data_IF_835040580023
#
_entry.id   IF_835040580023
#
_cell.length_a   1.000
_cell.length_b   1.000
_cell.length_c   1.000
_cell.angle_alpha   90.00
_cell.angle_beta   90.00
_cell.angle_gamma   90.00
#
_symmetry.space_group_name_H-M   'P 1'
#
loop_
_entity.id
_entity.type
_entity.pdbx_description
1 polymer ?
#
# COMPACT_ATOMS: atom_id res chain seq x y z
N UNK A 1 -2.26 37.19 13.07
CA UNK A 1 -2.53 35.77 13.30
C UNK A 1 -3.34 34.90 13.49
N UNK A 2 -5.04 35.06 13.40
CA UNK A 2 -6.16 34.75 13.02
C UNK A 2 -6.29 34.35 11.64
N UNK A 3 -6.13 35.59 10.87
CA UNK A 3 -6.14 34.95 9.22
C UNK A 3 -5.79 33.69 8.73
N UNK A 4 -4.47 33.93 8.94
CA UNK A 4 -3.29 32.39 8.58
C UNK A 4 -4.17 30.81 8.90
N UNK A 5 -4.11 30.96 10.06
CA UNK A 5 -5.25 29.56 10.55
C UNK A 5 -6.69 29.69 9.79
N UNK A 6 -7.12 30.59 9.74
CA UNK A 6 -8.68 30.70 8.98
C UNK A 6 -8.48 29.82 7.09
N UNK A 7 -7.36 30.58 6.99
CA UNK A 7 -7.05 30.17 5.43
C UNK A 7 -6.67 28.22 4.87
N UNK A 8 -5.85 28.03 6.18
CA UNK A 8 -5.04 26.88 6.00
C UNK A 8 -6.57 25.86 6.38
N UNK A 9 -7.48 26.03 7.01
CA UNK A 9 -8.47 25.65 7.45
C UNK A 9 -9.66 25.17 5.89
N UNK A 10 -9.76 26.62 5.29
CA UNK A 10 -10.68 26.87 4.15
C UNK A 10 -9.59 25.71 3.33
N UNK A 11 -8.68 25.75 2.81
CA UNK A 11 -7.62 24.79 2.18
C UNK A 11 -7.11 23.22 2.38
N UNK A 12 -7.67 23.08 3.62
CA UNK A 12 -7.19 21.08 4.02
C UNK A 12 -7.92 20.37 3.23
N UNK A 13 -9.73 20.48 2.82
CA UNK A 13 -9.94 19.44 2.29
C UNK A 13 -9.70 19.23 0.94
N UNK A 14 -8.95 20.08 0.39
CA UNK A 14 -8.28 20.01 -1.00
C UNK A 14 -6.71 19.51 -0.87
N UNK A 15 -5.64 19.75 0.20
CA UNK A 15 -4.72 18.91 0.34
C UNK A 15 -5.29 17.72 0.61
N UNK A 16 -6.26 17.84 1.31
CA UNK A 16 -6.58 15.59 1.96
C UNK A 16 -6.99 15.26 0.76
N UNK A 17 -7.65 15.75 -0.09
CA UNK A 17 -8.22 15.19 -1.19
C UNK A 17 -7.42 14.67 -2.25
N UNK A 18 -6.59 15.75 -2.66
CA UNK A 18 -5.29 15.29 -3.28
C UNK A 18 -4.46 14.17 -2.73
N UNK A 19 -4.15 14.15 -1.81
CA UNK A 19 -3.00 13.19 -1.13
C UNK A 19 -4.11 11.92 -0.96
N UNK A 20 -5.27 12.03 -0.49
CA UNK A 20 -6.15 10.61 -1.16
C UNK A 20 -5.69 9.96 -2.18
N UNK A 21 -6.28 11.14 -3.31
CA UNK A 21 -6.19 10.46 -5.08
C UNK A 21 -5.20 9.88 -5.47
N UNK A 22 -4.00 10.88 -4.93
CA UNK A 22 -2.08 10.46 -5.46
C UNK A 22 -2.51 8.91 -4.23
N UNK A 23 -2.54 9.08 -3.62
CA UNK A 23 -2.47 7.51 -2.91
C UNK A 23 -3.18 6.44 -3.40
N UNK A 24 -4.62 6.80 -3.33
CA UNK A 24 -5.47 5.85 -4.26
C UNK A 24 -5.54 5.21 -5.42
N UNK A 25 -4.53 5.90 -6.42
CA UNK A 25 -4.59 5.74 -7.84
C UNK A 25 -3.01 4.87 -7.45
N UNK A 26 -2.18 5.41 -6.75
CA UNK A 26 -0.24 4.68 -6.82
C UNK A 26 -0.77 3.62 -6.24
N UNK A 27 -1.79 3.75 -4.79
CA UNK A 27 -1.22 2.49 -4.05
C UNK A 27 -2.40 1.04 -4.97
N UNK A 28 -3.85 1.61 -6.08
CA UNK A 28 -4.48 0.57 -6.50
C UNK A 28 -3.52 0.51 -7.88
N UNK A 29 -2.85 0.83 -8.62
CA UNK A 29 -2.57 0.42 -9.80
C UNK A 29 -0.93 -0.96 -9.11
N UNK A 30 -0.46 -0.48 -7.86
CA UNK A 30 0.56 -1.50 -7.54
C UNK A 30 -0.21 -2.59 -6.60
N UNK A 31 -1.39 -2.49 -6.25
CA UNK A 31 -1.85 -3.45 -5.28
C UNK A 31 -2.50 -4.74 -6.65
N UNK A 32 -2.69 -3.87 -7.81
CA UNK A 32 -3.40 -4.80 -9.14
C UNK A 32 -2.35 -5.85 -9.32
N UNK A 33 -0.66 -5.18 -9.63
CA UNK A 33 0.12 -5.61 -10.10
C UNK A 33 0.68 -6.51 -8.74
N UNK A 34 0.68 -6.60 -7.74
CA UNK A 34 1.41 -7.21 -6.77
C UNK A 34 0.27 -8.14 -6.45
N UNK A 35 -0.92 -7.83 -6.63
CA UNK A 35 -2.13 -9.66 -7.04
C UNK A 35 -1.99 -10.05 -7.93
N UNK A 36 -1.77 -9.86 -9.20
CA UNK A 36 -1.30 -10.65 -10.19
C UNK A 36 -0.39 -11.32 -10.49
N UNK A 37 0.85 -10.49 -10.07
CA UNK A 37 2.61 -11.14 -10.30
C UNK A 37 2.61 -11.81 -9.12
N UNK A 38 2.59 -11.48 -7.88
CA UNK A 38 2.32 -12.31 -6.62
C UNK A 38 1.87 -13.65 -6.19
N UNK A 39 0.23 -13.50 -6.68
CA UNK A 39 -0.59 -15.13 -7.02
C UNK A 39 0.47 -15.89 -8.46
N UNK A 40 0.75 -15.57 -9.42
CA UNK A 40 1.47 -15.88 -10.08
C UNK A 40 2.75 -16.57 -10.06
N UNK A 41 3.42 -15.62 -9.29
CA UNK A 41 5.13 -16.14 -8.49
C UNK A 41 4.36 -17.54 -7.66
N UNK A 42 3.39 -17.55 -6.72
CA UNK A 42 3.34 -18.63 -6.18
C UNK A 42 2.84 -19.63 -6.52
N UNK A 43 2.33 -19.59 -7.39
CA UNK A 43 1.86 -20.68 -8.56
C UNK A 43 2.66 -21.49 -9.22
N UNK A 44 3.92 -20.38 -10.11
CA UNK A 44 4.27 -21.07 -10.87
C UNK A 44 6.48 -21.14 -10.72
N UNK A 45 7.06 -21.59 -10.53
CA UNK A 45 8.14 -21.97 -9.42
C UNK A 45 9.15 -20.91 -10.74
N UNK A 46 9.15 -21.06 -11.66
CA UNK A 46 10.47 -20.04 -12.71
C UNK A 46 9.93 -18.80 -12.81
N UNK A 47 8.70 -18.22 -12.43
CA UNK A 47 8.53 -16.72 -12.48
C UNK A 47 8.75 -16.42 -10.89
N UNK A 48 9.01 -16.86 -9.97
CA UNK A 48 9.40 -16.89 -8.40
C UNK A 48 10.93 -16.79 -8.75
N UNK A 49 11.62 -17.91 -9.24
CA UNK A 49 12.88 -18.01 -9.23
C UNK A 49 13.59 -16.74 -10.72
N UNK A 50 13.09 -15.80 -11.51
CA UNK A 50 13.28 -14.91 -12.05
C UNK A 50 13.04 -13.74 -11.37
N UNK A 51 12.58 -13.47 -10.16
CA UNK A 51 11.85 -12.46 -9.51
C UNK A 51 12.50 -12.34 -8.15
N UNK A 52 12.77 -13.33 -7.72
CA UNK A 52 13.86 -12.99 -5.95
C UNK A 52 15.48 -12.39 -6.67
N UNK A 53 16.39 -12.60 -7.15
CA UNK A 53 16.88 -11.35 -7.59
C UNK A 53 16.89 -10.05 -7.30
N UNK A 54 15.79 -9.66 -7.84
CA UNK A 54 15.56 -8.50 -8.19
C UNK A 54 14.61 -8.19 -7.03
N UNK A 55 13.74 -8.89 -6.18
CA UNK A 55 13.19 -8.17 -5.10
C UNK A 55 14.24 -8.18 -3.80
N UNK A 56 15.56 -8.94 -3.54
CA UNK A 56 16.26 -9.45 -2.79
C UNK A 56 17.48 -7.42 -3.18
N UNK A 57 17.55 -7.62 -4.41
CA UNK A 57 18.28 -6.35 -4.88
C UNK A 57 17.62 -5.38 -4.69
N UNK A 58 16.56 -4.64 -4.72
CA UNK A 58 15.85 -3.60 -4.46
C UNK A 58 15.14 -3.58 -2.72
N UNK A 59 15.15 -4.67 -1.97
CA UNK A 59 14.75 -4.53 -0.78
C UNK A 59 15.39 -3.78 0.73
N UNK A 60 17.05 -3.86 0.17
CA UNK A 60 17.68 -3.15 1.14
C UNK A 60 17.52 -1.56 1.20
N UNK A 61 17.55 -1.37 -0.32
CA UNK A 61 17.72 -0.04 -0.38
C UNK A 61 16.20 0.81 -0.28
N UNK A 62 16.52 2.21 1.23
CA UNK A 62 15.61 3.08 1.40
C UNK A 62 14.67 3.26 0.13
N UNK A 63 13.57 3.30 0.12
CA UNK A 63 12.57 3.67 -1.17
C UNK A 63 12.61 5.48 -1.22
N UNK A 64 12.98 6.18 -0.11
CA UNK A 64 13.45 7.51 -0.29
C UNK A 64 14.56 7.87 -1.13
N UNK A 65 15.14 7.08 -1.33
CA UNK A 65 16.78 7.68 -1.84
C UNK A 65 16.36 7.33 -3.53
N UNK A 66 15.10 6.89 -4.07
CA UNK A 66 14.52 6.41 -5.54
C UNK A 66 13.93 7.91 -5.81
N UNK A 67 13.26 8.73 -4.85
CA UNK A 67 12.29 9.92 -5.04
C UNK A 67 12.93 10.90 -6.18
N UNK A 68 14.25 11.01 -5.90
CA UNK A 68 14.63 11.75 -6.79
C UNK A 68 14.53 11.38 -8.41
N UNK A 69 15.02 10.17 -8.50
CA UNK A 69 14.93 9.67 -9.88
C UNK A 69 13.95 9.51 -10.61
N UNK A 70 12.55 9.13 -9.48
CA UNK A 70 11.15 10.01 -10.24
C UNK A 70 10.89 10.86 -10.32
N UNK A 71 11.08 11.84 -10.23
CA UNK A 71 11.38 13.45 -10.17
C UNK A 71 12.36 13.61 -11.37
N UNK A 72 13.23 13.09 -11.62
CA UNK A 72 13.64 13.25 -12.86
C UNK A 72 13.25 12.03 -14.15
N UNK A 73 12.75 11.21 -13.94
CA UNK A 73 12.33 10.51 -15.33
C UNK A 73 10.47 11.01 -15.82
N UNK A 74 9.96 11.54 -14.32
CA UNK A 74 8.34 12.17 -14.40
C UNK A 74 8.21 13.30 -14.54
N UNK A 75 8.88 13.91 -14.02
CA UNK A 75 9.10 15.65 -13.73
C UNK A 75 8.62 15.89 -12.18
N UNK A 76 8.62 16.86 -11.76
CA UNK A 76 7.28 17.33 -10.62
C UNK A 76 6.40 17.43 -10.60
N UNK A 77 5.67 16.94 -11.49
CA UNK A 77 4.02 16.81 -11.65
C UNK A 77 3.18 16.16 -10.62
N UNK A 78 2.28 14.80 -10.93
CA UNK A 78 1.46 14.35 -10.54
C UNK A 78 1.60 12.79 -11.10
N UNK A 79 2.62 12.37 -11.86
CA UNK A 79 3.03 10.83 -12.24
C UNK A 79 4.02 11.04 -11.21
N UNK A 80 5.33 11.54 -10.87
CA UNK A 80 6.10 10.90 -10.61
C UNK A 80 5.74 10.60 -8.75
N UNK A 81 5.37 11.46 -8.35
CA UNK A 81 4.12 11.36 -6.82
C UNK A 81 3.22 9.96 -7.01
N UNK A 82 2.93 9.79 -7.89
CA UNK A 82 2.13 8.37 -7.87
C UNK A 82 3.09 7.09 -8.65
N UNK A 83 3.61 7.49 -9.27
CA UNK A 83 5.13 6.56 -9.44
C UNK A 83 5.40 5.61 -8.67
N UNK A 84 6.25 6.80 -7.55
CA UNK A 84 7.15 6.61 -6.27
C UNK A 84 6.05 6.12 -5.41
N UNK A 85 4.94 6.18 -4.86
CA UNK A 85 4.11 5.40 -4.27
C UNK A 85 3.70 3.87 -5.00
N UNK A 86 3.72 4.32 -5.78
CA UNK A 86 3.47 2.80 -6.55
C UNK A 86 4.62 1.62 -6.55
N UNK A 87 5.60 2.14 -6.70
CA UNK A 87 7.10 1.43 -6.80
C UNK A 87 7.48 1.51 -4.98
N UNK A 88 6.75 2.09 -4.35
CA UNK A 88 7.34 1.48 -2.77
C UNK A 88 6.64 0.38 -2.24
N UNK A 89 5.33 0.62 -2.26
CA UNK A 89 4.00 -0.61 -2.10
C UNK A 89 3.99 -1.71 -2.59
N UNK A 90 4.45 -1.60 -3.93
CA UNK A 90 4.69 -2.84 -5.15
C UNK A 90 5.07 -4.23 -4.73
N UNK A 91 6.81 -3.84 -4.33
CA UNK A 91 7.44 -4.94 -3.23
C UNK A 91 7.20 -6.08 -2.44
N UNK A 92 6.98 -4.87 -1.25
CA UNK A 92 6.00 -5.58 -0.21
C UNK A 92 4.91 -6.10 -0.13
N UNK A 93 4.31 -5.52 -0.86
CA UNK A 93 3.02 -5.89 -0.80
C UNK A 93 3.10 -7.32 -1.92
N UNK A 94 3.51 -7.44 -2.92
CA UNK A 94 4.21 -8.98 -3.92
C UNK A 94 4.71 -9.76 -3.11
N UNK A 95 5.61 -9.87 -2.15
CA UNK A 95 6.03 -10.69 -1.29
C UNK A 95 5.27 -10.90 -0.59
N UNK A 96 4.51 -10.17 0.09
CA UNK A 96 3.43 -10.72 1.07
C UNK A 96 2.36 -11.78 0.84
N UNK A 97 2.13 -11.36 -0.63
CA UNK A 97 0.83 -12.29 -1.23
C UNK A 97 1.21 -13.19 -1.61
N UNK A 98 2.21 -12.99 -2.14
CA UNK A 98 3.22 -14.83 -2.27
C UNK A 98 3.37 -15.52 -1.78
N UNK A 99 3.81 -14.91 0.09
CA UNK A 99 3.85 -15.85 0.98
C UNK A 99 2.45 -16.17 1.60
N UNK A 100 1.50 -15.16 1.59
CA UNK A 100 0.69 -15.75 2.06
C UNK A 100 0.09 -16.59 1.48
N UNK A 101 0.03 -17.21 0.17
CA UNK A 101 -0.30 -17.75 -0.68
C UNK A 101 0.78 -19.66 -1.09
N UNK A 102 1.65 -19.57 -0.30
CA UNK A 102 2.75 -20.46 0.01
C UNK A 102 2.64 -20.82 1.15
N UNK A 103 2.16 -20.67 2.41
CA UNK A 103 1.88 -20.66 3.30
C UNK A 103 0.33 -21.32 3.14
N UNK A 104 -0.44 -22.00 2.31
CA UNK A 104 -1.11 -22.40 2.63
C UNK A 104 -1.33 -23.67 3.31
N UNK A 105 -2.10 -24.29 4.28
CA UNK A 105 -1.64 -25.60 4.71
C UNK A 105 -1.50 -26.84 3.47
N UNK A 106 -0.55 -27.72 3.55
CA UNK A 106 -0.96 -28.82 3.07
C UNK A 106 -1.90 -29.93 2.94
N UNK A 107 -2.16 -29.72 4.20
CA UNK A 107 -3.27 -31.01 4.33
C UNK A 107 -4.72 -30.61 4.03
N UNK A 108 -5.05 -29.02 3.56
CA UNK A 108 -6.08 -28.80 3.03
C UNK A 108 -6.16 -29.26 1.51
N UNK A 109 -4.73 -28.79 0.82
CA UNK A 109 -4.50 -29.04 -0.40
C UNK A 109 -4.30 -30.85 -0.66
N UNK A 110 -3.92 -31.50 0.08
CA UNK A 110 -4.09 -33.09 0.19
C UNK A 110 -5.44 -33.30 0.23
N UNK A 111 -6.05 -33.37 0.98
CA UNK A 111 -7.57 -33.36 1.02
C UNK A 111 -8.56 -33.30 -0.11
N UNK A 112 -8.44 -32.01 -0.37
CA UNK A 112 -9.12 -31.29 -1.83
C UNK A 112 -9.13 -32.62 -2.93
N UNK A 113 -7.40 -32.87 -2.95
CA UNK A 113 -6.79 -34.02 -4.35
C UNK A 113 -7.51 -34.98 -3.84
N UNK A 114 -8.04 -35.55 -2.51
CA UNK A 114 -8.21 -37.25 -2.62
C UNK A 114 -9.43 -36.84 -2.81
N UNK A 115 -10.19 -35.85 -2.49
CA UNK A 115 -11.77 -35.38 -3.27
C UNK A 115 -11.90 -35.53 -4.91
N UNK A 116 -10.78 -35.59 -5.43
CA UNK A 116 -10.65 -35.61 -7.26
C UNK A 116 -10.45 -33.96 -7.34
N UNK A 117 -10.39 -32.82 -6.51
CA UNK A 117 -9.89 -31.70 -6.83
C UNK A 117 -8.56 -32.07 -7.91
N UNK A 118 -9.17 -30.87 -9.28
CA UNK A 118 -8.01 -30.83 -10.11
C UNK A 118 -7.86 -29.48 -9.78
N UNK A 119 -6.05 -29.08 -10.60
CA UNK A 119 -5.06 -28.67 -10.46
C UNK A 119 -6.22 -26.74 -10.34
N UNK A 120 -7.18 -26.81 -11.35
CA UNK A 120 -7.89 -25.48 -11.50
C UNK A 120 -8.79 -25.45 -9.95
N UNK A 121 -9.33 -26.30 -9.27
CA UNK A 121 -10.09 -26.52 -8.49
C UNK A 121 -9.31 -25.99 -7.24
N UNK A 122 -8.36 -26.53 -7.17
CA UNK A 122 -7.84 -26.89 -5.93
C UNK A 122 -7.01 -25.02 -6.28
N UNK A 123 -6.71 -24.50 -7.26
CA UNK A 123 -6.00 -22.85 -6.74
C UNK A 123 -7.41 -22.05 -6.71
N UNK A 124 -8.71 -22.17 -7.30
CA UNK A 124 -9.20 -21.23 -7.24
C UNK A 124 -10.66 -21.78 -6.20
N UNK A 125 -10.56 -22.92 -5.30
CA UNK A 125 -12.06 -23.43 -4.13
C UNK A 125 -10.73 -23.58 -3.42
N UNK A 126 -9.79 -24.07 -3.10
CA UNK A 126 -8.59 -24.11 -1.91
C UNK A 126 -7.74 -22.76 -1.84
N UNK A 127 -7.02 -22.78 -2.51
CA UNK A 127 -5.88 -22.21 -2.32
C UNK A 127 -6.17 -20.24 -2.06
N UNK A 128 -6.87 -19.98 -3.07
CA UNK A 128 -7.26 -18.39 -3.33
C UNK A 128 -7.74 -18.13 -1.96
N UNK A 129 -8.72 -18.66 -1.52
CA UNK A 129 -10.16 -18.75 -0.70
C UNK A 129 -8.94 -18.53 0.89
N UNK A 130 -8.23 -20.02 0.98
CA UNK A 130 -7.67 -20.03 2.10
C UNK A 130 -6.59 -18.51 1.99
N UNK A 131 -5.74 -18.36 1.42
CA UNK A 131 -4.43 -17.30 1.45
C UNK A 131 -5.44 -15.59 1.42
N UNK A 132 -6.87 -15.57 0.60
CA UNK A 132 -7.70 -14.30 1.05
C UNK A 132 -7.27 -13.51 2.43
N UNK A 133 -7.61 -13.96 3.28
CA UNK A 133 -6.94 -13.44 4.38
C UNK A 133 -5.65 -12.76 5.09
N UNK A 134 -4.79 -13.27 4.33
CA UNK A 134 -2.88 -12.81 4.01
C UNK A 134 -2.98 -12.12 3.09
N UNK A 135 -3.69 -12.19 1.72
CA UNK A 135 -3.98 -11.10 1.11
C UNK A 135 -4.39 -9.57 1.41
N UNK A 136 -5.52 -9.79 2.18
CA UNK A 136 -6.23 -8.44 2.73
C UNK A 136 -5.15 -8.05 3.66
N UNK A 137 -4.42 -8.90 4.69
CA UNK A 137 -3.17 -7.86 5.63
C UNK A 137 -1.89 -7.41 4.49
N UNK A 138 -1.41 -8.18 3.86
CA UNK A 138 -0.76 -7.37 2.79
C UNK A 138 -1.16 -6.31 2.32
N UNK A 139 -2.59 -6.39 1.45
CA UNK A 139 -2.87 -4.97 1.15
C UNK A 139 -2.80 -3.47 2.13
N UNK A 140 -3.64 -4.47 3.20
CA UNK A 140 -3.42 -3.33 4.87
C UNK A 140 -1.80 -2.24 4.94
N UNK A 141 -1.17 -3.58 4.84
CA UNK A 141 0.15 -3.12 5.39
C UNK A 141 0.84 -2.33 3.94
N UNK A 142 0.71 -2.63 3.05
CA UNK A 142 0.70 -1.74 1.63
C UNK A 142 0.02 -0.16 1.84
N UNK A 143 -1.27 -0.36 1.79
CA UNK A 143 -1.57 0.82 1.73
C UNK A 143 -1.36 2.20 2.83
N UNK A 144 -1.12 1.87 4.54
CA UNK A 144 -0.29 1.91 5.31
C UNK A 144 1.16 2.97 4.93
N UNK A 145 1.74 1.90 4.70
CA UNK A 145 3.08 2.43 3.63
C UNK A 145 2.80 3.28 2.87
N UNK A 146 1.39 3.68 1.67
CA UNK A 146 1.36 4.03 0.94
C UNK A 146 1.02 5.94 1.58
N UNK A 147 0.64 6.04 2.68
CA UNK A 147 0.02 7.13 3.47
C UNK A 147 1.73 7.57 3.90
N UNK A 148 2.76 6.75 4.44
CA UNK A 148 3.78 7.34 4.87
C UNK A 148 4.51 7.74 3.78
N UNK A 149 4.58 6.90 2.63
CA UNK A 149 5.52 7.55 1.52
C UNK A 149 5.07 8.82 0.75
N UNK A 150 3.78 9.07 0.47
CA UNK A 150 3.64 10.15 0.07
C UNK A 150 3.74 11.58 0.51
N UNK A 151 3.79 11.49 2.00
CA UNK A 151 4.34 12.78 2.82
C UNK A 151 6.05 13.04 2.54
N UNK A 152 6.71 12.20 1.80
CA UNK A 152 7.95 12.51 1.20
C UNK A 152 8.05 12.86 -0.10
N UNK A 153 6.87 11.92 -0.76
CA UNK A 153 6.74 12.82 -2.30
C UNK A 153 6.09 14.24 -2.57
N UNK A 154 5.45 14.27 -1.87
CA UNK A 154 5.26 15.86 -1.39
C UNK A 154 5.34 17.07 -1.04
N UNK A 155 6.64 16.32 -0.31
CA UNK A 155 7.80 17.12 0.12
C UNK A 155 8.62 18.17 -1.08
N UNK A 156 9.10 17.45 -2.25
CA UNK A 156 9.14 17.91 -3.67
C UNK A 156 8.49 18.04 -4.61
N UNK A 157 8.03 19.69 -5.21
CA UNK A 157 7.40 20.32 -6.34
C UNK A 157 5.87 19.42 -5.95
N UNK A 158 5.16 19.84 -4.81
CA UNK A 158 3.69 19.56 -5.03
C UNK A 158 3.09 20.88 -4.57
N UNK A 159 2.05 21.43 -5.06
CA UNK A 159 1.42 22.54 -4.54
C UNK A 159 -0.02 22.47 -3.63
N UNK A 160 -0.01 20.83 -3.75
CA UNK A 160 -0.99 20.91 -2.95
C UNK A 160 -1.08 19.57 -2.10
N UNK A 161 -1.60 19.27 -1.18
CA UNK A 161 -1.37 17.71 -0.28
C UNK A 161 -0.81 18.28 0.86
N UNK A 162 -0.62 16.91 2.29
CA UNK A 162 -0.58 17.25 3.50
C UNK A 162 0.71 17.17 3.50
N UNK A 163 1.60 16.39 2.97
CA UNK A 163 2.65 16.73 2.98
C UNK A 163 3.62 18.14 2.60
N UNK A 164 2.75 18.38 1.45
CA UNK A 164 3.06 20.06 1.38
C UNK A 164 2.67 21.09 2.27
N UNK A 165 1.34 20.87 3.11
CA UNK A 165 1.14 21.40 4.41
C UNK A 165 2.01 21.31 5.45
N UNK A 166 2.60 20.28 5.45
CA UNK A 166 3.81 19.90 6.78
C UNK A 166 4.80 20.94 6.41
N UNK A 167 5.27 20.98 4.83
CA UNK A 167 6.44 21.66 4.54
C UNK A 167 6.60 23.02 4.41
N UNK A 168 5.42 23.55 4.24
CA UNK A 168 5.00 24.50 4.22
C UNK A 168 5.05 25.38 5.80
N UNK A 169 4.24 24.75 6.95
CA UNK A 169 4.67 24.71 8.10
C UNK A 169 6.03 24.83 8.41
N UNK A 170 7.04 24.11 8.03
CA UNK A 170 8.16 23.77 8.53
C UNK A 170 8.71 24.98 7.90
N UNK A 171 8.78 25.70 6.88
CA UNK A 171 9.01 26.97 6.15
C UNK A 171 8.56 27.85 6.76
N UNK A 172 7.25 28.25 7.89
CA UNK A 172 7.08 29.24 7.93
C UNK A 172 7.34 29.28 9.66
N UNK A 173 8.12 28.22 9.68
CA UNK A 173 8.07 28.07 11.05
C UNK A 173 6.70 28.15 12.62
N UNK A 174 5.64 27.44 11.54
CA UNK A 174 4.55 27.12 12.25
C UNK A 174 4.04 25.65 12.70
N UNK A 175 4.83 25.53 13.77
CA UNK A 175 4.62 24.21 14.61
C UNK A 175 3.32 23.48 14.70
N UNK A 176 2.22 24.53 15.24
CA UNK A 176 0.86 24.64 14.68
C UNK A 176 0.19 23.54 13.93
N UNK A 177 0.58 24.08 12.31
CA UNK A 177 0.54 23.72 11.39
C UNK A 177 1.09 21.92 10.52
N UNK A 178 2.53 22.01 11.48
CA UNK A 178 2.84 20.97 10.98
C UNK A 178 2.14 19.75 11.80
N UNK A 179 2.14 19.82 13.30
CA UNK A 179 1.26 18.93 14.07
C UNK A 179 0.08 18.53 13.07
N UNK A 180 -1.07 19.79 13.06
CA UNK A 180 -1.94 19.41 12.61
C UNK A 180 -1.92 18.55 11.28
N UNK A 181 -0.67 19.13 10.18
CA UNK A 181 -1.09 17.96 9.10
C UNK A 181 -0.80 16.72 9.06
N UNK A 182 0.19 16.33 10.50
CA UNK A 182 0.46 14.80 10.66
C UNK A 182 -0.50 13.89 11.40
N UNK A 183 -1.33 14.92 12.19
CA UNK A 183 -2.10 14.27 12.87
C UNK A 183 -3.32 14.00 12.07
N UNK A 184 -3.70 14.94 10.76
CA UNK A 184 -4.86 14.55 9.99
C UNK A 184 -4.47 13.29 8.90
N UNK A 185 -2.81 13.23 8.77
CA UNK A 185 -2.39 12.05 8.23
C UNK A 185 -2.68 11.06 9.01
N UNK A 186 -2.23 10.86 10.73
CA UNK A 186 -2.32 9.26 11.28
C UNK A 186 -4.17 9.20 11.36
N UNK A 187 -4.83 10.37 11.14
CA UNK A 187 -6.22 10.04 11.55
C UNK A 187 -6.73 9.47 9.95
N UNK A 188 -6.28 9.73 8.79
CA UNK A 188 -6.71 8.84 7.64
C UNK A 188 -6.42 7.57 7.68
N UNK A 189 -5.10 7.51 7.84
CA UNK A 189 -4.55 6.25 8.00
C UNK A 189 -5.44 5.20 9.40
N UNK A 190 -5.64 5.85 10.29
CA UNK A 190 -6.69 4.68 11.21
C UNK A 190 -7.79 4.48 10.57
N UNK A 191 -8.13 5.66 10.45
CA UNK A 191 -9.95 5.38 9.43
C UNK A 191 -9.46 4.29 7.93
N UNK A 192 -8.63 4.37 7.33
CA UNK A 192 -8.49 3.32 6.01
C UNK A 192 -8.12 2.36 6.92
N UNK A 193 -7.29 1.87 7.59
CA UNK A 193 -7.02 0.94 8.78
C UNK A 193 -8.28 0.07 9.46
N UNK A 194 -8.80 0.97 9.80
CA UNK A 194 -10.45 0.53 10.69
C UNK A 194 -11.33 -0.13 9.47
N UNK A 195 -11.27 0.77 8.46
CA UNK A 195 -12.46 -0.18 7.38
C UNK A 195 -12.20 -1.14 6.67
N UNK A 196 -10.72 -1.42 6.22
CA UNK A 196 -10.02 -2.96 6.04
C UNK A 196 -10.52 -3.55 7.32
N UNK A 197 -10.27 -3.11 7.84
CA UNK A 197 -10.23 -4.60 9.44
C UNK A 197 -11.38 -4.80 9.54
N UNK A 198 -12.95 -3.54 9.16
CA UNK A 198 -14.00 -4.08 8.96
C UNK A 198 -14.47 -4.93 8.31
N UNK A 199 -14.17 -4.49 7.13
CA UNK A 199 -14.43 -5.53 6.14
C UNK A 199 -13.70 -6.82 5.97
N UNK A 200 -12.73 -6.88 6.54
CA UNK A 200 -11.64 -8.23 6.72
C UNK A 200 -12.88 -9.06 7.65
N UNK A 201 -12.98 -8.35 9.38
CA UNK A 201 -14.16 -8.87 10.01
C UNK A 201 -15.53 -9.43 9.13
N UNK A 202 -16.05 -8.86 8.45
CA UNK A 202 -17.64 -8.86 7.49
C UNK A 202 -17.08 -10.29 6.73
N UNK A 203 -16.13 -10.50 5.72
CA UNK A 203 -15.90 -11.00 4.80
C UNK A 203 -15.45 -12.78 5.28
N UNK A 204 -14.78 -12.55 6.48
CA UNK A 204 -14.31 -13.71 7.01
C UNK A 204 -14.60 -14.19 8.53
N UNK A 205 -15.87 -13.96 8.86
CA UNK A 205 -17.12 -14.41 10.05
C UNK A 205 -17.09 -15.52 10.43
N UNK A 206 -16.49 -16.65 9.57
CA UNK A 206 -16.53 -17.87 10.27
C UNK A 206 -14.66 -18.33 10.80
N UNK A 207 -13.90 -17.48 10.97
CA UNK A 207 -12.33 -17.44 11.49
C UNK A 207 -12.45 -16.69 13.06
N UNK A 208 -12.95 -18.11 13.75
CA UNK A 208 -13.00 -17.33 15.31
C UNK A 208 -11.08 -16.88 15.28
N UNK A 209 -10.99 -16.11 15.84
CA UNK A 209 -9.22 -15.89 15.72
C UNK A 209 -9.20 -16.11 17.49
N UNK A 210 -8.28 -17.41 17.04
CA UNK A 210 -7.33 -18.03 18.11
C UNK A 210 -6.30 -16.82 18.18
N UNK A 211 -5.99 -15.82 19.07
CA UNK A 211 -5.40 -14.84 19.51
C UNK A 211 -3.97 -15.22 19.70
#
# INVERSE_FOLDING_TARGET
MTRTRALALLGLPRHVGTSLARVGVGFGLAALGALALGLLAALCVPVRLMLEPVIELVRPIPPLAFLPMFLVWFGLGEGSKVAFIGYTTFFPMFVAIAAAVLRVDVTLLRAAASLGAGHVDLIRRVIVPAALPGIIVALRLGFALALFVIVGAEFMGADAGLGHLIMEGRTFFLPAQIVMGALVLGLLGSIVNASLLAAERRLFRWREQTI
#
